data_IF_567644660401
#
_entry.id   IF_567644660401
#
_cell.length_a   1.000
_cell.length_b   1.000
_cell.length_c   1.000
_cell.angle_alpha   90.00
_cell.angle_beta   90.00
_cell.angle_gamma   90.00
#
_symmetry.space_group_name_H-M   'P 1'
#
loop_
_entity.id
_entity.type
_entity.pdbx_description
1 polymer ?
#
# COMPACT_ATOMS: atom_id res chain seq x y z
N UNK A 1 7.48 -28.57 24.85
CA UNK A 1 7.64 -27.27 24.28
C UNK A 1 9.22 -26.69 24.57
N UNK A 2 9.73 -26.70 23.41
CA UNK A 2 10.64 -26.54 23.07
C UNK A 2 11.58 -25.20 22.53
N UNK A 3 11.23 -23.97 23.05
CA UNK A 3 11.21 -22.35 22.51
C UNK A 3 13.06 -22.68 22.43
N UNK A 4 13.62 -22.28 21.68
CA UNK A 4 15.31 -22.31 21.10
C UNK A 4 15.52 -20.50 21.79
N UNK A 5 16.45 -20.96 23.15
CA UNK A 5 16.91 -19.97 23.95
C UNK A 5 18.06 -19.21 23.23
N UNK A 6 18.47 -19.00 22.02
CA UNK A 6 18.63 -18.51 21.15
C UNK A 6 18.96 -16.97 20.75
N UNK A 7 17.99 -16.48 20.91
CA UNK A 7 18.39 -15.10 20.48
C UNK A 7 17.54 -14.09 21.96
N UNK A 8 17.73 -13.98 22.97
CA UNK A 8 17.21 -13.47 24.17
C UNK A 8 17.61 -11.98 24.28
N UNK A 9 17.28 -10.96 22.71
CA UNK A 9 17.75 -9.41 22.40
C UNK A 9 17.36 -8.23 23.97
N UNK A 10 16.29 -9.12 24.72
CA UNK A 10 16.49 -8.61 26.26
C UNK A 10 17.92 -7.82 26.54
N UNK A 11 19.00 -8.88 26.70
CA UNK A 11 19.91 -8.75 27.34
C UNK A 11 20.91 -8.12 26.21
N UNK A 12 20.42 -7.57 25.39
CA UNK A 12 21.76 -6.32 24.78
C UNK A 12 21.55 -5.32 24.41
N UNK A 13 22.39 -4.36 24.49
CA UNK A 13 21.94 -2.89 24.69
C UNK A 13 21.25 -2.35 24.05
N UNK A 14 20.50 -3.37 22.73
CA UNK A 14 19.00 -2.77 22.27
C UNK A 14 18.35 -2.94 22.87
N UNK A 15 18.16 -3.23 24.02
CA UNK A 15 16.76 -3.77 24.98
C UNK A 15 15.79 -2.50 25.58
N UNK A 16 17.28 -1.11 25.48
CA UNK A 16 16.77 -0.01 25.61
C UNK A 16 15.54 0.69 24.65
N UNK A 17 15.52 -0.19 23.30
CA UNK A 17 14.48 0.58 22.31
C UNK A 17 14.01 -0.44 22.47
N UNK A 18 13.38 -1.84 22.84
CA UNK A 18 12.62 -2.67 22.49
C UNK A 18 11.39 -2.55 23.86
N UNK A 19 10.43 -2.42 23.22
CA UNK A 19 9.06 -2.59 23.85
C UNK A 19 9.03 -3.92 25.04
N UNK A 20 8.56 -3.63 25.74
CA UNK A 20 8.06 -4.94 26.99
C UNK A 20 7.09 -5.64 26.08
N UNK A 21 7.27 -7.27 26.34
CA UNK A 21 6.12 -7.87 26.10
C UNK A 21 4.81 -7.56 26.55
N UNK A 22 4.02 -7.67 25.47
CA UNK A 22 2.24 -7.13 25.77
C UNK A 22 2.11 -8.26 26.44
N UNK A 23 1.55 -7.63 27.50
CA UNK A 23 0.72 -8.92 28.32
C UNK A 23 -0.49 -9.03 28.36
N UNK A 24 -1.54 -10.15 28.09
CA UNK A 24 -2.17 -10.50 26.83
C UNK A 24 -3.20 -9.57 27.04
N UNK A 25 -3.78 -9.31 28.22
CA UNK A 25 -5.17 -8.45 28.64
C UNK A 25 -4.72 -6.78 28.16
N UNK A 26 -4.18 -7.04 27.16
CA UNK A 26 -4.19 -5.09 26.81
C UNK A 26 -3.20 -5.25 24.92
N UNK A 27 -3.95 -4.08 24.60
CA UNK A 27 -3.48 -3.86 23.38
C UNK A 27 -2.00 -3.30 23.06
N UNK A 28 -1.12 -3.87 22.12
CA UNK A 28 -0.10 -3.26 21.81
C UNK A 28 0.22 -1.74 21.52
N UNK A 29 1.07 -0.80 22.50
CA UNK A 29 1.73 0.53 22.62
C UNK A 29 2.54 0.26 22.38
N UNK A 30 3.15 1.54 21.00
CA UNK A 30 4.37 1.58 20.24
C UNK A 30 5.12 2.57 21.61
N UNK A 31 6.10 2.20 21.43
CA UNK A 31 6.78 3.65 21.97
C UNK A 31 7.29 4.37 21.09
N UNK A 32 7.95 5.87 21.61
CA UNK A 32 7.99 6.78 20.62
C UNK A 32 9.13 6.32 19.59
N UNK A 33 9.99 5.81 20.13
CA UNK A 33 11.15 5.49 19.55
C UNK A 33 10.53 4.95 17.60
N UNK A 34 9.82 3.61 18.07
CA UNK A 34 8.79 3.11 17.05
C UNK A 34 7.99 3.85 16.46
N UNK A 35 7.40 4.98 16.71
CA UNK A 35 6.45 6.01 16.23
C UNK A 35 7.45 6.78 15.18
N UNK A 36 8.87 7.14 15.65
CA UNK A 36 9.55 7.94 14.81
C UNK A 36 10.36 6.84 13.96
N UNK A 37 10.37 6.10 14.22
CA UNK A 37 11.13 5.32 12.82
C UNK A 37 10.06 4.65 11.96
N UNK A 38 8.92 4.83 12.11
CA UNK A 38 7.60 4.47 11.17
C UNK A 38 7.42 5.38 10.53
N UNK A 39 7.25 7.41 10.93
CA UNK A 39 7.34 8.63 10.51
C UNK A 39 8.56 8.65 9.56
N UNK A 40 9.94 8.36 9.61
CA UNK A 40 10.85 8.54 9.19
C UNK A 40 10.96 7.86 7.96
N UNK A 41 10.86 6.27 7.89
CA UNK A 41 10.56 6.00 6.87
C UNK A 41 9.89 6.29 5.57
N UNK A 42 8.13 6.43 5.97
CA UNK A 42 7.27 6.75 5.62
C UNK A 42 7.73 8.37 4.71
N UNK A 43 8.37 9.10 5.64
CA UNK A 43 8.97 10.72 5.21
C UNK A 43 9.83 10.66 3.92
N UNK A 44 10.86 9.66 4.15
CA UNK A 44 11.85 9.77 3.56
C UNK A 44 11.77 9.42 1.92
N UNK A 45 10.34 8.45 1.81
CA UNK A 45 10.28 7.92 0.25
C UNK A 45 8.56 9.10 -0.28
N UNK A 46 8.58 10.32 0.83
CA UNK A 46 7.96 10.95 0.10
C UNK A 46 9.19 11.93 -1.29
N UNK A 47 10.14 12.43 -0.91
CA UNK A 47 10.46 12.55 -2.07
C UNK A 47 11.02 12.25 -3.11
N UNK A 48 11.48 10.67 -3.36
CA UNK A 48 11.41 9.73 -4.39
C UNK A 48 10.31 10.01 -5.45
N UNK A 49 8.89 9.53 -4.44
CA UNK A 49 7.70 9.18 -4.92
C UNK A 49 6.86 10.59 -5.91
N UNK A 50 7.54 12.03 -5.48
CA UNK A 50 6.83 13.16 -5.94
C UNK A 50 7.95 13.08 -7.58
N UNK A 51 9.38 13.10 -7.10
CA UNK A 51 10.32 12.80 -8.49
C UNK A 51 10.48 11.93 -9.45
N UNK A 52 9.86 10.53 -8.94
CA UNK A 52 8.99 9.50 -10.12
C UNK A 52 7.98 10.20 -10.69
N UNK A 53 7.02 10.72 -9.90
CA UNK A 53 5.44 11.09 -10.28
C UNK A 53 6.14 12.23 -11.57
N UNK A 54 6.96 13.02 -11.49
CA UNK A 54 7.45 13.84 -12.14
C UNK A 54 8.18 13.69 -13.28
N UNK A 55 8.95 12.78 -13.24
CA UNK A 55 9.94 12.06 -14.19
C UNK A 55 8.50 11.32 -15.05
N UNK A 56 7.61 10.59 -14.55
CA UNK A 56 6.76 9.62 -15.57
C UNK A 56 6.08 10.82 -16.22
N UNK A 57 5.53 12.50 -15.68
CA UNK A 57 4.68 12.87 -16.46
C UNK A 57 5.50 13.78 -17.53
N UNK A 58 7.19 14.04 -17.10
CA UNK A 58 7.89 14.39 -18.56
C UNK A 58 8.25 13.44 -20.00
N UNK A 59 8.10 12.25 -19.26
CA UNK A 59 8.40 11.10 -20.19
C UNK A 59 6.83 10.53 -21.06
N UNK A 60 5.67 11.39 -20.51
CA UNK A 60 4.66 11.24 -21.16
C UNK A 60 4.67 11.65 -22.40
N UNK A 61 4.58 11.26 -23.72
CA UNK A 61 3.77 12.04 -24.67
C UNK A 61 2.36 11.78 -25.37
N UNK A 62 1.95 11.09 -25.02
CA UNK A 62 0.53 10.52 -25.13
C UNK A 62 -0.37 10.71 -24.41
N UNK A 63 -1.86 11.13 -24.69
CA UNK A 63 -2.61 11.78 -23.03
C UNK A 63 -2.89 10.41 -22.42
N UNK A 64 -2.86 8.89 -23.04
CA UNK A 64 -3.13 7.78 -22.01
C UNK A 64 -1.64 8.16 -21.02
N UNK A 65 -0.78 7.84 -21.74
CA UNK A 65 0.57 8.26 -20.72
C UNK A 65 0.47 9.20 -19.94
N UNK A 66 0.22 10.27 -20.16
CA UNK A 66 -0.20 11.57 -19.27
C UNK A 66 -1.14 10.93 -18.39
N UNK A 67 -2.27 10.55 -18.35
CA UNK A 67 -3.88 10.18 -17.63
C UNK A 67 -2.97 9.01 -16.53
N UNK A 68 -2.13 8.06 -16.76
CA UNK A 68 -1.31 6.85 -16.58
C UNK A 68 -0.60 7.34 -15.04
N UNK A 69 0.41 7.99 -15.74
CA UNK A 69 1.39 8.95 -15.21
C UNK A 69 1.18 9.81 -13.69
N UNK A 70 -0.40 10.65 -13.93
CA UNK A 70 -0.93 11.12 -13.18
C UNK A 70 -1.89 10.07 -12.16
N UNK A 71 -2.67 9.06 -12.83
CA UNK A 71 -3.26 8.17 -11.56
C UNK A 71 -2.07 7.08 -10.40
N UNK A 72 -0.97 6.91 -11.45
CA UNK A 72 0.11 6.05 -10.39
C UNK A 72 0.90 7.23 -9.93
N UNK A 73 0.99 8.40 -10.39
CA UNK A 73 1.95 8.85 -9.75
C UNK A 73 1.19 9.71 -8.21
N UNK A 74 -0.08 10.68 -8.17
CA UNK A 74 -0.96 11.00 -7.51
C UNK A 74 -1.05 9.68 -6.27
N UNK A 75 -1.61 8.69 -6.84
CA UNK A 75 -1.95 7.27 -6.09
C UNK A 75 -0.38 7.21 -5.18
N UNK A 76 1.24 7.09 -5.74
CA UNK A 76 2.04 6.97 -4.47
C UNK A 76 2.62 7.89 -4.12
N UNK A 77 2.29 9.43 -4.41
CA UNK A 77 2.53 10.64 -3.61
C UNK A 77 1.37 10.43 -2.52
N UNK A 78 0.20 10.35 -2.39
CA UNK A 78 -0.97 9.98 -1.82
C UNK A 78 -0.65 9.53 -0.43
N UNK A 79 -0.17 7.78 -0.81
CA UNK A 79 0.00 6.91 -0.15
C UNK A 79 1.20 7.12 1.19
N UNK A 80 2.13 7.95 0.57
CA UNK A 80 3.34 8.19 1.87
C UNK A 80 3.05 10.07 2.55
N UNK A 81 2.28 10.50 1.54
CA UNK A 81 1.33 11.56 2.14
C UNK A 81 0.59 11.73 3.81
N UNK A 82 -0.43 10.80 3.13
CA UNK A 82 -1.16 10.17 4.29
C UNK A 82 -0.81 9.84 5.23
N UNK A 83 0.10 8.98 5.01
CA UNK A 83 1.15 8.01 5.94
C UNK A 83 1.41 8.85 7.07
N UNK A 84 2.69 10.09 6.13
CA UNK A 84 3.73 10.64 7.12
C UNK A 84 3.06 11.41 8.01
N UNK A 85 1.38 12.25 6.80
CA UNK A 85 0.50 12.83 7.86
C UNK A 85 0.25 12.06 9.50
N UNK A 86 -0.36 11.12 9.01
CA UNK A 86 -0.90 10.40 10.00
C UNK A 86 0.10 10.24 11.38
N UNK A 87 1.42 9.51 10.81
CA UNK A 87 2.04 9.13 11.95
C UNK A 87 2.80 10.78 12.81
N UNK A 88 3.27 11.43 12.12
CA UNK A 88 3.34 12.77 12.90
C UNK A 88 2.24 13.72 13.01
N UNK A 89 0.81 13.33 13.40
CA UNK A 89 -0.34 13.77 13.78
C UNK A 89 -0.13 12.71 15.02
N UNK A 90 -0.36 11.67 15.02
CA UNK A 90 -0.04 10.22 15.97
C UNK A 90 0.69 11.16 17.18
N UNK A 91 1.64 11.42 16.48
CA UNK A 91 2.60 11.58 17.30
C UNK A 91 2.82 13.08 18.10
N UNK A 92 2.67 14.12 17.73
CA UNK A 92 1.96 15.70 18.08
C UNK A 92 1.08 15.58 18.85
N UNK A 93 0.05 14.70 18.74
CA UNK A 93 -1.21 15.36 18.94
C UNK A 93 -2.36 14.43 19.63
N UNK A 94 -1.49 13.26 20.67
CA UNK A 94 -2.27 12.37 21.37
C UNK A 94 -3.97 12.65 22.03
N UNK A 95 -3.98 13.60 22.29
CA UNK A 95 -5.42 14.50 22.85
C UNK A 95 -6.52 14.67 21.54
N UNK A 96 -6.11 14.34 20.18
CA UNK A 96 -7.63 14.68 19.06
C UNK A 96 -7.86 13.08 18.81
N UNK A 97 -8.50 12.33 19.98
CA UNK A 97 -8.81 10.47 18.97
C UNK A 97 -9.43 10.81 17.94
N UNK A 98 -10.14 11.91 17.78
CA UNK A 98 -11.19 11.72 16.34
C UNK A 98 -10.77 11.98 14.92
N UNK A 99 -9.60 13.21 15.20
CA UNK A 99 -8.56 13.17 14.03
C UNK A 99 -7.66 11.76 13.96
N UNK A 100 -7.16 11.29 14.84
CA UNK A 100 -6.28 10.60 14.39
C UNK A 100 -6.96 8.84 14.56
N UNK A 101 -8.18 9.09 14.77
CA UNK A 101 -9.15 7.69 14.07
C UNK A 101 -9.48 8.51 12.00
N UNK A 102 -9.76 9.34 12.28
CA UNK A 102 -9.88 9.73 10.34
C UNK A 102 -8.92 9.43 9.82
N UNK A 103 -7.52 10.14 10.35
CA UNK A 103 -6.47 9.93 9.68
C UNK A 103 -6.07 8.43 9.56
N UNK A 104 -6.20 7.32 10.46
CA UNK A 104 -5.84 5.87 10.84
C UNK A 104 -7.13 5.36 9.62
N UNK A 105 -7.93 5.92 9.45
CA UNK A 105 -8.95 5.49 8.09
C UNK A 105 -8.29 5.68 6.73
N UNK A 106 -8.44 7.07 6.68
CA UNK A 106 -7.47 7.37 5.48
C UNK A 106 -6.56 6.80 4.87
N UNK A 107 -5.71 6.20 5.74
CA UNK A 107 -4.08 5.70 6.11
C UNK A 107 -3.97 4.34 5.24
N UNK A 108 -5.19 3.86 5.60
CA UNK A 108 -5.64 2.32 5.26
C UNK A 108 -6.61 2.20 4.07
N UNK A 109 -7.50 3.42 3.71
CA UNK A 109 -7.96 3.76 2.46
C UNK A 109 -6.99 4.20 1.31
N UNK A 110 -6.11 4.91 1.34
CA UNK A 110 -5.03 5.19 0.53
C UNK A 110 -4.31 3.74 -0.28
N UNK A 111 -4.10 2.58 0.97
CA UNK A 111 -3.38 1.38 0.54
C UNK A 111 -4.24 0.76 -0.87
N UNK A 112 -5.69 0.98 -0.46
CA UNK A 112 -6.18 -0.04 -1.32
C UNK A 112 -6.62 0.96 -2.92
N UNK A 113 -6.69 2.20 -2.46
CA UNK A 113 -6.48 2.88 -3.91
C UNK A 113 -4.92 3.68 -4.68
N UNK A 114 -3.92 3.06 -3.72
CA UNK A 114 -2.75 3.10 -4.27
C UNK A 114 -2.56 1.63 -5.27
N UNK A 115 -3.23 0.22 -5.03
CA UNK A 115 -3.13 -0.89 -5.37
C UNK A 115 -3.77 -0.72 -6.96
N UNK A 116 -5.15 -0.22 -6.81
CA UNK A 116 -5.87 0.35 -8.43
C UNK A 116 -4.62 1.03 -8.98
N UNK A 117 -4.34 2.26 -8.95
CA UNK A 117 -3.54 3.19 -9.17
C UNK A 117 -2.34 2.33 -9.78
N UNK A 118 -1.71 1.35 -8.81
CA UNK A 118 -0.19 0.76 -9.38
C UNK A 118 -0.63 0.12 -10.52
N UNK A 119 -1.97 -0.73 -10.88
CA UNK A 119 -1.87 -1.58 -12.29
C UNK A 119 -2.98 -0.33 -12.92
N UNK A 120 -3.31 0.62 -13.24
CA UNK A 120 -3.44 1.29 -14.06
C UNK A 120 -2.78 2.02 -15.15
N UNK A 121 -1.09 2.05 -14.96
CA UNK A 121 -0.37 2.09 -16.23
C UNK A 121 -0.23 0.79 -16.99
N UNK A 122 -0.09 -0.59 -16.68
CA UNK A 122 -0.06 -1.40 -16.95
C UNK A 122 -1.69 -2.22 -17.97
N UNK A 123 -2.63 -1.68 -17.22
CA UNK A 123 -4.09 -1.98 -17.78
C UNK A 123 -4.52 -0.80 -18.91
N UNK A 124 -3.51 0.44 -18.83
CA UNK A 124 -3.93 1.64 -19.84
C UNK A 124 -3.17 1.50 -20.91
N UNK A 125 -1.88 1.23 -21.13
CA UNK A 125 -0.99 1.32 -21.81
C UNK A 125 -0.16 -0.23 -22.47
N UNK A 126 -0.99 -1.21 -21.75
CA UNK A 126 -0.80 -2.08 -22.58
C UNK A 126 -2.02 -3.16 -23.42
N UNK A 127 -1.44 -3.25 -24.78
CA UNK A 127 -2.43 -3.80 -25.64
C UNK A 127 -2.87 -5.24 -25.26
N UNK A 128 -3.52 -5.53 -23.65
CA UNK A 128 -4.09 -6.94 -23.31
C UNK A 128 -5.48 -7.41 -23.93
N UNK A 129 -5.83 -6.78 -25.03
CA UNK A 129 -7.48 -7.36 -25.69
C UNK A 129 -8.47 -6.67 -24.72
N UNK A 130 -9.54 -7.20 -25.06
CA UNK A 130 -11.01 -6.40 -24.28
C UNK A 130 -10.79 -6.95 -22.58
N UNK A 131 -9.68 -8.11 -22.17
CA UNK A 131 -9.54 -8.52 -21.15
C UNK A 131 -9.21 -7.56 -19.77
N UNK A 132 -8.17 -6.60 -21.03
CA UNK A 132 -7.64 -5.22 -19.86
C UNK A 132 -8.82 -4.59 -19.47
N UNK A 133 -9.67 -4.32 -20.16
CA UNK A 133 -10.51 -3.15 -20.07
C UNK A 133 -11.55 -3.59 -18.92
N UNK A 134 -12.20 -4.98 -18.88
CA UNK A 134 -12.69 -5.69 -17.72
C UNK A 134 -12.17 -5.36 -16.31
N UNK A 135 -10.75 -5.87 -16.78
CA UNK A 135 -9.68 -6.11 -15.14
C UNK A 135 -9.04 -4.60 -14.70
N UNK A 136 -9.64 -3.23 -15.68
CA UNK A 136 -9.89 -1.73 -15.24
C UNK A 136 -10.81 -1.99 -14.15
N UNK A 137 -11.91 -1.67 -14.61
CA UNK A 137 -13.11 -1.68 -14.03
C UNK A 137 -13.15 -2.39 -12.67
N UNK A 138 -12.62 -3.99 -12.53
CA UNK A 138 -12.99 -4.66 -11.45
C UNK A 138 -11.85 -4.21 -10.20
N UNK A 139 -10.81 -4.04 -10.89
CA UNK A 139 -9.58 -3.34 -9.83
C UNK A 139 -10.26 -2.20 -8.77
N UNK A 140 -11.07 -1.11 -9.91
CA UNK A 140 -11.64 -0.27 -9.23
C UNK A 140 -12.74 -0.08 -8.44
N UNK A 141 -13.76 -1.17 -8.59
CA UNK A 141 -14.57 -1.62 -7.87
C UNK A 141 -14.01 -2.54 -6.85
N UNK A 142 -12.94 -3.20 -6.62
CA UNK A 142 -12.22 -3.68 -5.76
C UNK A 142 -11.85 -3.04 -4.38
N UNK A 143 -11.24 -1.41 -5.09
CA UNK A 143 -11.02 -0.51 -4.16
C UNK A 143 -12.41 -0.12 -3.58
N UNK A 144 -13.28 0.46 -4.04
CA UNK A 144 -13.93 0.90 -3.94
C UNK A 144 -14.94 0.29 -2.63
N UNK A 145 -14.75 -1.35 -2.98
CA UNK A 145 -15.56 -2.00 -1.98
C UNK A 145 -14.86 -2.61 -0.53
N UNK A 146 -13.05 -2.33 -0.86
CA UNK A 146 -12.15 -2.42 -0.03
C UNK A 146 -12.09 -1.07 1.27
N UNK A 147 -12.71 0.27 0.54
CA UNK A 147 -12.64 1.47 1.08
C UNK A 147 -14.03 1.29 1.84
N UNK A 148 -15.27 1.02 1.13
CA UNK A 148 -16.63 0.79 2.13
C UNK A 148 -16.16 -0.23 3.17
N UNK A 149 -15.35 -1.27 2.90
CA UNK A 149 -15.83 -2.42 4.18
C UNK A 149 -14.61 -1.32 5.46
N UNK A 150 -13.34 -0.58 4.97
CA UNK A 150 -12.64 0.37 6.14
C UNK A 150 -13.62 0.57 6.65
N UNK A 151 -14.43 1.61 6.07
CA UNK A 151 -15.54 2.65 6.31
C UNK A 151 -16.85 1.99 7.24
N UNK A 152 -16.95 1.07 7.19
CA UNK A 152 -18.04 0.39 7.47
C UNK A 152 -17.38 -0.23 9.45
N UNK A 153 -16.73 -1.65 9.47
CA UNK A 153 -16.05 -2.51 10.00
C UNK A 153 -14.77 -2.02 10.81
N UNK A 154 -14.37 -0.72 10.58
CA UNK A 154 -14.04 -0.31 11.43
C UNK A 154 -12.67 -0.78 12.44
N UNK A 155 -11.46 -1.72 11.84
CA UNK A 155 -10.79 -2.86 12.45
C UNK A 155 -11.17 -3.60 13.07
N UNK A 156 -12.82 -4.06 12.94
CA UNK A 156 -12.84 -5.25 13.64
C UNK A 156 -12.16 -7.16 13.19
N UNK A 157 -11.92 -6.90 11.82
CA UNK A 157 -11.32 -7.86 11.51
C UNK A 157 -10.40 -7.57 10.63
N UNK A 158 -8.60 -7.37 10.99
CA UNK A 158 -7.87 -7.47 10.32
C UNK A 158 -7.21 -8.29 9.65
N UNK A 159 -7.73 -9.44 9.59
CA UNK A 159 -7.24 -10.86 9.05
C UNK A 159 -8.13 -10.38 7.48
N UNK A 160 -9.66 -10.05 7.61
CA UNK A 160 -10.07 -10.22 6.20
C UNK A 160 -9.12 -9.01 5.67
N UNK A 161 -8.82 -7.65 6.21
CA UNK A 161 -8.78 -6.80 5.52
C UNK A 161 -7.34 -6.70 4.55
N UNK A 162 -6.31 -7.54 5.82
CA UNK A 162 -5.13 -8.46 4.64
C UNK A 162 -4.94 -9.38 3.78
N UNK A 163 -6.07 -9.86 3.83
CA UNK A 163 -6.67 -10.86 2.51
C UNK A 163 -6.91 -9.95 1.86
N UNK A 164 -8.31 -9.55 1.70
CA UNK A 164 -8.77 -8.31 1.05
C UNK A 164 -7.70 -7.39 0.06
N UNK A 165 -6.63 -7.26 0.74
CA UNK A 165 -4.99 -6.36 -0.15
C UNK A 165 -4.92 -7.52 -0.81
N UNK A 166 -4.63 -8.54 -0.09
CA UNK A 166 -3.55 -9.55 -0.95
C UNK A 166 -4.17 -10.17 -2.38
N UNK A 167 -5.70 -10.45 -2.11
CA UNK A 167 -6.63 -10.45 -3.50
C UNK A 167 -6.54 -9.52 -4.11
N UNK A 168 -6.21 -8.46 -4.05
CA UNK A 168 -6.57 -7.32 -5.22
C UNK A 168 -5.50 -7.02 -5.66
N UNK A 169 -3.87 -7.25 -4.76
CA UNK A 169 -2.55 -7.23 -5.17
C UNK A 169 -2.40 -8.70 -6.36
N UNK A 170 -2.72 -9.87 -6.10
CA UNK A 170 -2.43 -10.96 -6.53
C UNK A 170 -3.50 -11.37 -8.21
N UNK A 171 -4.60 -10.86 -7.68
CA UNK A 171 -5.49 -11.21 -9.00
C UNK A 171 -5.17 -10.47 -10.16
N UNK A 172 -5.09 -9.21 -10.56
CA UNK A 172 -4.39 -8.44 -11.65
C UNK A 172 -2.84 -8.88 -12.34
N UNK A 173 -2.20 -9.09 -11.08
CA UNK A 173 -0.89 -9.56 -11.49
C UNK A 173 -0.97 -10.62 -12.36
N UNK A 174 -1.87 -11.98 -11.64
CA UNK A 174 -2.09 -13.12 -12.59
C UNK A 174 -2.07 -12.72 -13.83
N UNK A 175 -3.42 -11.67 -13.96
CA UNK A 175 -4.16 -11.60 -15.68
C UNK A 175 -3.14 -11.65 -16.35
N UNK A 176 -2.22 -10.11 -15.95
CA UNK A 176 -0.89 -9.14 -16.95
C UNK A 176 -0.03 -10.22 -17.40
N UNK A 177 0.55 -11.54 -15.94
CA UNK A 177 1.43 -11.85 -16.39
C UNK A 177 0.95 -13.34 -17.30
N UNK A 178 -0.02 -13.76 -17.09
CA UNK A 178 -0.57 -14.98 -18.00
C UNK A 178 -1.17 -14.31 -19.77
N UNK A 179 -0.93 -12.46 -19.44
CA UNK A 179 -1.47 -12.54 -21.22
C UNK A 179 -0.01 -12.45 -21.65
N UNK A 180 1.34 -11.47 -21.10
CA UNK A 180 2.40 -11.33 -21.35
C UNK A 180 3.24 -12.89 -21.70
N UNK A 181 2.33 -14.03 -21.09
CA UNK A 181 3.12 -15.76 -21.58
C UNK A 181 2.49 -15.69 -22.98
N UNK A 182 1.04 -15.80 -23.02
CA UNK A 182 0.61 -15.96 -24.33
C UNK A 182 1.21 -15.01 -25.62
N UNK A 183 1.35 -13.96 -24.88
CA UNK A 183 2.35 -12.94 -26.99
C UNK A 183 3.64 -13.73 -27.02
N UNK A 184 4.52 -14.19 -26.16
CA UNK A 184 5.91 -14.63 -26.16
C UNK A 184 5.31 -16.01 -27.09
N UNK A 185 4.60 -17.00 -26.60
CA UNK A 185 4.18 -18.30 -26.81
C UNK A 185 3.60 -18.32 -28.45
N UNK A 186 3.02 -16.87 -28.51
CA UNK A 186 2.55 -16.86 -30.06
C UNK A 186 3.54 -16.24 -30.95
N UNK A 187 4.35 -15.12 -30.46
CA UNK A 187 5.83 -14.95 -31.01
C UNK A 187 7.16 -15.71 -31.27
N UNK A 188 7.18 -16.85 -30.78
CA UNK A 188 7.88 -18.29 -30.66
C UNK A 188 6.89 -19.07 -32.09
N UNK A 189 6.20 -19.25 -31.67
CA UNK A 189 5.42 -20.41 -32.77
C UNK A 189 5.11 -20.02 -34.36
N UNK A 190 5.37 -18.37 -34.55
CA UNK A 190 5.63 -18.07 -35.95
C UNK A 190 6.88 -17.63 -36.73
N UNK A 191 8.03 -18.05 -35.36
CA UNK A 191 9.36 -17.91 -36.25
C UNK A 191 9.76 -19.76 -36.08
#
# INVERSE_FOLDING_TARGET
>A
MFAPRLLDFQKTKYARFMNHRVPAHRRYQPTEYEHAANCATHALWIIPSILGSSNLYFLSDDDWETISAWIYGLGLCGLFVVSTVFHTISWKKRHLRAVEHCLHMSDRMVIYFFIAASYAPWLNLRELGPWASHMRWLVWIMASVGTIYVFFFHERYKLVELLCYVVMGFFPALVILSMASLEMDVTTSVL
#
